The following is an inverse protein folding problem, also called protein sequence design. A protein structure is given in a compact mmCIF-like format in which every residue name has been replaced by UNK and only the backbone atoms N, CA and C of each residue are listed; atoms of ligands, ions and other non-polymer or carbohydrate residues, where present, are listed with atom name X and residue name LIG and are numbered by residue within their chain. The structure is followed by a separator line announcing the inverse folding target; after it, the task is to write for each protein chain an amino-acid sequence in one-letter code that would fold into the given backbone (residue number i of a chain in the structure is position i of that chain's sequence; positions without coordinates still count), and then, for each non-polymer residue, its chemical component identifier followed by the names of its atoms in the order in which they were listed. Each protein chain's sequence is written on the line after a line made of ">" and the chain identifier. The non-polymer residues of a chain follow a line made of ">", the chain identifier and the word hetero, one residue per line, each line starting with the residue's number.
data_IF_311323191994
#
_entry.id   IF_311323191994
#
_cell.length_a   1.000
_cell.length_b   1.000
_cell.length_c   1.000
_cell.angle_alpha   90.00
_cell.angle_beta   90.00
_cell.angle_gamma   90.00
#
_symmetry.space_group_name_H-M   'P 1'
#
loop_
_entity.id
_entity.type
_entity.pdbx_description
1 polymer ?
#
# COMPACT_ATOMS: atom_id res chain seq x y z
N UNK A 1 21.29 -4.47 4.74
CA UNK A 1 20.55 -5.90 4.66
C UNK A 1 20.09 -6.49 5.82
N UNK A 2 20.44 -6.31 6.74
CA UNK A 2 19.61 -7.33 7.97
C UNK A 2 18.54 -6.35 8.69
N UNK A 3 19.16 -4.73 8.89
CA UNK A 3 18.34 -3.98 9.49
C UNK A 3 16.97 -3.31 8.20
N UNK A 4 17.47 -3.63 7.11
CA UNK A 4 16.05 -3.73 5.65
C UNK A 4 15.08 -4.68 6.05
N UNK A 5 15.65 -6.04 6.07
CA UNK A 5 14.88 -7.05 6.21
C UNK A 5 13.95 -7.18 7.64
N UNK A 6 15.07 -6.94 8.59
CA UNK A 6 13.84 -6.62 9.60
C UNK A 6 13.04 -5.45 10.16
N UNK A 7 13.21 -4.27 9.36
CA UNK A 7 12.34 -3.40 9.12
C UNK A 7 10.89 -3.68 8.70
N UNK A 8 11.30 -4.02 6.97
CA UNK A 8 9.69 -4.77 6.34
C UNK A 8 9.06 -6.37 7.14
N UNK A 9 9.86 -7.09 7.63
CA UNK A 9 9.38 -8.12 8.40
C UNK A 9 8.66 -7.79 9.82
N UNK A 10 8.79 -6.37 10.35
CA UNK A 10 8.00 -6.41 11.46
C UNK A 10 6.91 -5.32 10.47
N UNK A 11 6.77 -4.60 10.09
CA UNK A 11 5.94 -3.54 9.28
C UNK A 11 4.84 -4.74 8.98
N UNK A 12 4.96 -5.60 7.80
CA UNK A 12 4.35 -6.81 7.45
C UNK A 12 3.44 -7.20 8.50
N UNK A 13 4.22 -7.44 9.43
CA UNK A 13 4.01 -9.22 10.49
C UNK A 13 3.07 -7.75 11.86
N UNK A 14 3.11 -6.52 11.51
CA UNK A 14 2.62 -5.50 12.26
C UNK A 14 1.00 -5.20 11.75
N UNK A 15 0.92 -5.43 10.70
CA UNK A 15 -0.57 -5.27 9.57
C UNK A 15 -1.01 -6.85 9.76
N UNK A 16 -0.44 -7.50 9.28
CA UNK A 16 -0.71 -8.84 10.01
C UNK A 16 -1.42 -9.10 11.37
N UNK A 17 -0.86 -8.28 12.20
CA UNK A 17 -1.56 -8.65 13.87
C UNK A 17 -2.84 -7.77 14.00
N UNK A 18 -2.64 -6.05 13.82
CA UNK A 18 -3.72 -5.05 13.65
C UNK A 18 -4.38 -4.54 12.90
N UNK A 19 -3.55 -4.88 11.62
CA UNK A 19 -4.27 -4.13 10.63
C UNK A 19 -4.12 -2.48 10.29
N UNK A 20 -5.00 -2.28 9.84
CA UNK A 20 -4.77 -0.62 10.06
C UNK A 20 -5.73 0.35 10.42
N UNK A 21 -5.31 1.45 11.20
CA UNK A 21 -6.64 2.18 12.56
C UNK A 21 -7.59 2.97 11.04
N UNK A 22 -8.65 3.71 12.39
CA UNK A 22 -9.61 4.20 11.00
C UNK A 22 -9.25 5.52 10.70
N UNK A 23 -8.53 5.88 11.65
CA UNK A 23 -7.60 7.59 11.55
C UNK A 23 -6.85 7.50 10.04
N UNK A 24 -5.59 6.47 10.11
CA UNK A 24 -5.01 6.02 9.07
C UNK A 24 -5.67 5.84 7.64
N UNK A 25 -6.97 5.37 7.88
CA UNK A 25 -7.86 4.84 6.40
C UNK A 25 -8.34 6.28 6.25
N UNK A 26 -8.86 7.37 7.03
CA UNK A 26 -9.37 8.43 7.06
C UNK A 26 -8.65 9.07 6.37
N UNK A 27 -7.47 9.37 6.68
CA UNK A 27 -6.39 10.33 6.49
C UNK A 27 -6.08 10.32 5.01
N UNK A 28 -5.72 9.11 4.86
CA UNK A 28 -5.41 8.77 3.53
C UNK A 28 -6.67 8.87 2.56
N UNK A 29 -7.78 8.78 2.88
CA UNK A 29 -8.80 8.92 1.99
C UNK A 29 -9.21 10.59 1.82
N UNK A 30 -9.29 11.75 2.84
CA UNK A 30 -9.14 12.96 3.32
C UNK A 30 -8.00 13.86 2.18
N UNK A 31 -6.96 12.84 2.27
CA UNK A 31 -5.76 13.56 1.19
C UNK A 31 -5.90 13.19 0.25
N UNK A 32 -6.40 11.92 -0.53
CA UNK A 32 -6.65 11.73 -1.84
C UNK A 32 -7.81 12.35 -2.71
N UNK A 33 -9.03 12.99 -1.59
CA UNK A 33 -10.22 13.50 -1.66
C UNK A 33 -10.15 14.92 -2.10
N UNK A 34 -8.89 15.51 -1.41
CA UNK A 34 -8.47 17.13 -1.58
C UNK A 34 -7.69 16.77 -3.14
N UNK A 35 -6.54 16.09 -3.27
CA UNK A 35 -5.64 15.79 -4.28
C UNK A 35 -6.96 15.52 -5.91
N UNK A 36 -7.93 14.79 -5.65
CA UNK A 36 -8.81 14.67 -6.17
C UNK A 36 -9.81 16.17 -6.98
N UNK A 37 -10.35 16.72 -6.16
CA UNK A 37 -11.12 17.98 -5.81
C UNK A 37 -10.17 18.85 -7.07
N UNK A 38 -8.80 19.17 -6.54
CA UNK A 38 -7.85 19.97 -7.29
C UNK A 38 -8.13 19.43 -8.36
N UNK A 39 -7.48 18.34 -9.26
CA UNK A 39 -7.51 18.12 -9.86
C UNK A 39 -8.18 18.16 -11.65
N UNK A 40 -10.12 18.16 -10.21
CA UNK A 40 -11.54 19.06 -11.43
C UNK A 40 -11.02 19.94 -12.22
N UNK A 41 -10.65 21.09 -10.56
CA UNK A 41 -10.54 22.20 -10.96
C UNK A 41 -9.46 22.84 -11.50
N UNK A 42 -8.33 22.21 -11.90
CA UNK A 42 -7.37 22.03 -12.76
C UNK A 42 -7.18 21.10 -13.95
N UNK A 43 -7.82 20.98 -14.51
CA UNK A 43 -8.28 19.95 -15.70
C UNK A 43 -7.99 20.28 -16.67
N UNK A 44 -8.06 21.73 -16.92
CA UNK A 44 -7.51 22.41 -18.27
C UNK A 44 -6.08 22.19 -18.40
N UNK A 45 -5.32 22.52 -17.13
CA UNK A 45 -3.44 22.47 -17.00
C UNK A 45 -3.17 20.72 -16.68
N UNK A 46 -3.83 20.06 -17.20
CA UNK A 46 -3.50 18.38 -17.41
C UNK A 46 -2.05 18.06 -18.79
N UNK A 47 -1.15 17.73 -18.21
CA UNK A 47 -0.17 16.89 -18.98
C UNK A 47 -0.74 16.39 -20.21
N UNK A 48 -0.49 16.85 -21.37
CA UNK A 48 -1.18 16.15 -22.46
C UNK A 48 -0.57 15.22 -23.12
N UNK A 49 0.97 14.70 -22.91
CA UNK A 49 1.25 13.18 -22.85
C UNK A 49 0.70 12.52 -21.82
N UNK A 50 0.27 12.53 -20.51
CA UNK A 50 0.00 11.78 -19.50
C UNK A 50 -1.75 11.77 -20.17
N UNK A 51 -2.38 12.70 -20.21
CA UNK A 51 -3.97 12.76 -21.00
C UNK A 51 -3.90 11.18 -21.97
N UNK A 52 -2.94 11.49 -22.58
CA UNK A 52 -3.34 10.63 -24.06
C UNK A 52 -2.79 9.38 -23.56
N UNK A 53 -1.75 8.80 -23.09
CA UNK A 53 -1.32 7.59 -22.50
C UNK A 53 -2.44 7.39 -21.86
N UNK A 54 -3.25 7.78 -20.93
CA UNK A 54 -4.41 7.01 -19.80
C UNK A 54 -5.63 6.94 -21.14
N UNK A 55 -5.90 7.94 -22.12
CA UNK A 55 -7.19 7.50 -23.34
C UNK A 55 -6.80 5.91 -23.87
N UNK A 56 -4.95 6.06 -24.22
CA UNK A 56 -4.65 5.06 -25.13
C UNK A 56 -4.74 4.09 -24.49
N UNK A 57 -4.52 3.86 -22.48
CA UNK A 57 -5.08 2.42 -21.91
C UNK A 57 -6.34 2.12 -21.81
N UNK A 58 -7.13 2.81 -21.25
CA UNK A 58 -8.43 2.84 -21.49
C UNK A 58 -8.86 2.43 -22.84
N UNK A 59 -8.58 2.99 -23.68
CA UNK A 59 -9.04 1.29 -25.34
C UNK A 59 -8.40 0.28 -25.20
N UNK A 60 -7.19 0.27 -25.01
CA UNK A 60 -6.33 -1.77 -24.87
C UNK A 60 -6.85 -2.21 -24.14
N UNK A 61 -7.13 -1.61 -22.86
CA UNK A 61 -7.90 -2.41 -21.98
C UNK A 61 -9.55 -2.75 -21.75
N UNK A 62 -10.41 -1.77 -22.68
CA UNK A 62 -11.34 -1.60 -23.13
C UNK A 62 -11.93 -1.47 -21.53
N UNK A 63 -11.82 -0.05 -20.80
CA UNK A 63 -12.14 0.28 -19.64
C UNK A 63 -12.49 1.53 -20.02
N UNK A 64 -13.48 2.15 -19.47
CA UNK A 64 -14.11 3.60 -19.76
C UNK A 64 -13.22 4.89 -18.80
N UNK A 65 -12.99 5.60 -19.73
CA UNK A 65 -12.23 6.44 -19.68
C UNK A 65 -12.62 7.61 -18.88
N UNK A 66 -13.00 7.66 -17.74
CA UNK A 66 -13.48 8.54 -16.77
C UNK A 66 -12.64 9.88 -16.57
N UNK A 67 -14.06 10.85 -16.21
CA UNK A 67 -13.76 12.42 -16.24
C UNK A 67 -13.01 12.95 -14.59
N UNK A 68 -12.11 13.79 -14.50
CA UNK A 68 -12.13 13.92 -12.97
C UNK A 68 -12.79 14.42 -12.26
N UNK A 69 -13.95 14.81 -12.69
CA UNK A 69 -15.25 14.82 -12.12
C UNK A 69 -16.00 13.62 -11.63
N UNK A 70 -16.19 12.85 -12.68
CA UNK A 70 -17.04 11.47 -12.31
C UNK A 70 -15.95 10.74 -11.45
N UNK A 71 -14.36 11.11 -11.31
CA UNK A 71 -13.33 10.22 -10.50
C UNK A 71 -13.73 10.67 -9.24
N UNK A 72 -13.84 11.75 -9.09
CA UNK A 72 -14.03 12.51 -7.66
C UNK A 72 -15.26 11.76 -7.20
N UNK A 73 -16.39 11.88 -7.37
CA UNK A 73 -17.50 11.52 -7.46
C UNK A 73 -17.86 10.14 -6.70
N UNK A 74 -17.21 9.28 -7.79
CA UNK A 74 -17.67 7.99 -7.79
C UNK A 74 -16.34 7.38 -6.27
N UNK A 75 -15.59 8.50 -6.32
CA UNK A 75 -14.56 7.85 -5.09
C UNK A 75 -15.21 8.63 -3.69
N UNK A 76 -15.79 9.62 -3.84
CA UNK A 76 -16.54 9.83 -2.61
C UNK A 76 -17.52 9.11 -2.02
N UNK A 77 -18.37 8.29 -3.04
CA UNK A 77 -19.70 7.51 -2.68
C UNK A 77 -18.94 6.27 -2.52
N UNK A 78 -18.13 5.40 -3.38
CA UNK A 78 -17.95 3.95 -3.30
C UNK A 78 -17.13 3.99 -1.95
N UNK A 79 -15.82 4.93 -2.07
CA UNK A 79 -14.63 4.66 -0.96
C UNK A 79 -15.25 4.89 0.51
N UNK A 80 -16.91 4.92 0.76
CA UNK A 80 -17.46 4.72 1.96
C UNK A 80 -17.61 3.45 2.42
N UNK A 81 -17.96 2.50 1.41
CA UNK A 81 -18.44 0.59 1.52
C UNK A 81 -16.46 0.16 1.92
N UNK A 82 -15.68 1.12 1.62
CA UNK A 82 -14.20 0.84 2.27
C UNK A 82 -13.78 0.67 3.57
N UNK A 83 -14.05 -0.42 4.19
CA UNK A 83 -13.77 0.05 5.62
C UNK A 83 -13.05 -0.97 6.12
N UNK A 84 -12.24 -0.70 7.55
CA UNK A 84 -10.65 -1.47 7.94
C UNK A 84 -10.91 -2.78 8.20
N UNK A 85 -12.12 -3.43 8.16
CA UNK A 85 -12.28 -4.48 8.24
C UNK A 85 -12.30 -5.19 6.27
N UNK A 86 -12.93 -4.46 5.51
CA UNK A 86 -12.81 -4.97 3.82
C UNK A 86 -11.37 -5.02 3.79
N UNK A 87 -10.60 -3.96 4.12
CA UNK A 87 -8.98 -4.17 4.03
C UNK A 87 -8.39 -5.04 5.24
N UNK A 88 -8.75 -5.29 5.93
CA UNK A 88 -8.11 -6.56 6.70
C UNK A 88 -8.51 -7.75 6.07
N UNK A 89 -9.22 -7.75 4.99
CA UNK A 89 -9.89 -9.32 4.67
C UNK A 89 -9.02 -9.32 3.25
N UNK A 90 -9.03 -8.00 2.90
CA UNK A 90 -7.91 -8.09 1.46
C UNK A 90 -6.51 -8.55 1.96
N UNK A 91 -6.26 -7.61 2.82
CA UNK A 91 -4.87 -7.76 3.43
C UNK A 91 -4.48 -9.23 3.46
N UNK A 92 -5.28 -10.21 4.51
CA UNK A 92 -4.86 -11.79 4.88
C UNK A 92 -5.37 -12.34 3.26
N UNK A 93 -6.22 -12.07 2.36
CA UNK A 93 -5.98 -12.70 1.17
C UNK A 93 -4.67 -12.33 -0.01
N UNK A 94 -4.25 -11.76 0.65
CA UNK A 94 -3.12 -11.23 -0.42
C UNK A 94 -1.86 -12.04 0.47
N UNK A 95 -1.72 -12.16 1.44
CA UNK A 95 -0.73 -12.95 2.28
C UNK A 95 -0.41 -14.09 2.31
N UNK A 96 -1.89 -14.43 1.63
CA UNK A 96 -2.15 -16.06 1.77
C UNK A 96 -1.49 -16.71 0.54
N UNK A 97 -1.28 -15.46 -0.61
CA UNK A 97 -1.19 -15.84 -2.29
C UNK A 97 0.37 -16.56 -2.50
N UNK A 98 0.34 -17.60 -2.74
CA UNK A 98 1.70 -18.30 -3.00
C UNK A 98 2.69 -17.65 -3.97
N UNK A 99 1.96 -17.37 -5.09
CA UNK A 99 2.93 -16.43 -6.09
C UNK A 99 3.25 -14.85 -5.60
N UNK A 100 4.38 -15.35 -5.13
CA UNK A 100 5.59 -14.26 -4.17
C UNK A 100 6.48 -14.92 -4.77
N UNK A 101 7.48 -14.20 -4.37
CA UNK A 101 9.12 -14.29 -4.11
C UNK A 101 9.82 -12.94 -3.75
N UNK A 102 11.04 -13.31 -2.71
CA UNK A 102 11.56 -12.34 -2.12
C UNK A 102 12.83 -11.91 -2.88
N UNK A 103 12.91 -10.48 -2.88
CA UNK A 103 14.12 -9.97 -3.30
C UNK A 103 15.43 -9.56 -3.30
N UNK A 104 16.33 -9.14 -3.03
CA UNK A 104 17.52 -8.55 -2.87
C UNK A 104 18.27 -8.03 -3.48
N UNK A 105 18.52 -6.55 -3.33
CA UNK A 105 19.48 -5.81 -4.35
C UNK A 105 20.50 -5.58 -4.01
N UNK A 106 21.47 -6.06 -4.33
CA UNK A 106 22.86 -5.55 -3.95
C UNK A 106 24.22 -5.24 -4.95
N UNK A 107 24.72 -4.17 -4.35
CA UNK A 107 25.71 -3.04 -4.96
C UNK A 107 26.95 -3.40 -4.77
N UNK A 108 27.41 -4.15 -3.89
CA UNK A 108 28.69 -4.25 -3.53
C UNK A 108 29.06 -5.82 -2.75
N UNK A 109 30.23 -5.98 -2.65
CA UNK A 109 30.37 -7.45 -2.52
C UNK A 109 30.02 -7.06 -0.36
N UNK A 110 30.21 -6.44 0.00
CA UNK A 110 30.10 -5.80 1.18
C UNK A 110 28.43 -6.26 1.74
N UNK A 111 27.34 -5.66 0.64
CA UNK A 111 26.37 -6.02 1.07
C UNK A 111 25.46 -6.94 0.27
N UNK A 112 26.65 -7.62 -0.38
CA UNK A 112 26.49 -9.32 -0.91
C UNK A 112 26.30 -10.14 0.03
N UNK A 113 27.58 -10.03 0.71
CA UNK A 113 27.94 -10.95 1.97
C UNK A 113 26.77 -10.67 3.38
N UNK A 114 25.98 -9.69 2.79
CA UNK A 114 25.35 -9.35 4.43
C UNK A 114 23.34 -9.81 3.65
N UNK A 115 23.31 -10.04 2.69
CA UNK A 115 22.46 -10.23 1.78
C UNK A 115 21.62 -12.13 2.51
N UNK A 116 20.43 -12.06 3.00
CA UNK A 116 19.66 -12.97 3.74
C UNK A 116 19.78 -13.84 2.86
N UNK A 117 19.82 -15.02 3.00
CA UNK A 117 19.41 -16.52 2.08
C UNK A 117 18.05 -17.32 2.43
N UNK A 118 17.78 -17.84 1.11
CA UNK A 118 16.14 -18.18 1.53
C UNK A 118 15.65 -18.60 2.80
N UNK A 119 16.22 -19.41 3.44
CA UNK A 119 16.04 -19.87 4.72
C UNK A 119 16.22 -18.85 5.66
N UNK A 120 17.04 -17.91 5.88
CA UNK A 120 17.56 -17.01 6.73
C UNK A 120 15.99 -15.85 6.60
N UNK A 121 15.19 -15.49 5.64
CA UNK A 121 14.19 -14.83 5.49
C UNK A 121 13.11 -15.23 5.85
N UNK A 122 12.63 -16.96 5.50
CA UNK A 122 11.47 -17.61 6.37
C UNK A 122 11.83 -17.65 7.89
N UNK A 123 12.98 -18.09 7.86
CA UNK A 123 13.43 -17.65 9.86
C UNK A 123 12.89 -16.88 10.69
N UNK A 124 13.17 -15.50 9.44
CA UNK A 124 13.05 -14.08 10.17
C UNK A 124 11.51 -13.37 10.25
N UNK A 125 10.77 -14.22 8.88
CA UNK A 125 9.18 -13.89 9.10
C UNK A 125 8.72 -14.78 9.38
N UNK A 126 9.21 -16.28 10.26
CA UNK A 126 8.66 -16.82 11.49
C UNK A 126 8.64 -16.59 12.73
N UNK A 127 10.28 -15.87 12.72
CA UNK A 127 10.48 -15.11 14.05
C UNK A 127 8.88 -14.11 14.46
N UNK A 128 8.85 -12.93 13.27
CA UNK A 128 8.27 -12.02 13.81
C UNK A 128 6.73 -12.31 13.38
N UNK A 129 6.13 -13.56 13.00
CA UNK A 129 4.54 -13.86 12.81
C UNK A 129 4.54 -14.46 14.29
N UNK A 130 6.00 -14.82 15.54
CA UNK A 130 5.50 -15.12 16.65
C UNK A 130 5.68 -14.23 17.59
N UNK A 131 6.19 -13.24 17.41
CA UNK A 131 6.44 -11.98 17.99
C UNK A 131 4.93 -11.80 18.25
N UNK A 132 4.72 -11.26 19.93
CA UNK A 132 3.11 -10.09 20.01
C UNK A 132 3.69 -8.72 19.57
N UNK A 133 3.90 -8.09 18.76
CA UNK A 133 3.89 -6.83 18.66
C UNK A 133 3.00 -5.95 18.84
N UNK A 134 3.90 -5.01 19.98
CA UNK A 134 2.91 -3.54 20.46
C UNK A 134 2.70 -2.78 18.89
N UNK A 135 1.25 -1.66 19.23
CA UNK A 135 0.87 -0.68 17.86
C UNK A 135 2.46 -0.41 18.16
N UNK A 136 3.02 0.64 17.14
CA UNK A 136 4.01 1.37 17.22
C UNK A 136 3.10 2.96 17.81
N UNK A 137 4.43 3.69 18.23
CA UNK A 137 3.73 4.84 19.47
C UNK A 137 3.03 6.38 18.34
N UNK A 138 2.91 5.66 17.30
CA UNK A 138 2.36 6.51 16.04
C UNK A 138 0.66 5.86 15.92
N UNK A 139 0.64 5.05 16.34
CA UNK A 139 -0.83 4.44 16.43
C UNK A 139 -1.72 3.99 17.74
N UNK A 140 -0.51 4.46 18.83
CA UNK A 140 -0.90 4.82 20.36
C UNK A 140 -1.67 6.01 20.86
N UNK A 141 -0.87 7.42 19.90
CA UNK A 141 -1.05 8.93 19.76
C UNK A 141 -2.63 8.72 19.67
N UNK A 142 -3.06 7.89 18.34
CA UNK A 142 -3.98 8.16 17.73
C UNK A 142 -5.38 7.93 18.81
N UNK A 143 -5.05 7.11 19.32
CA UNK A 143 -6.26 6.12 20.26
C UNK A 143 -6.46 6.58 21.78
N UNK A 144 -5.73 8.28 22.20
CA UNK A 144 -6.46 8.88 23.36
C UNK A 144 -6.99 10.26 23.09
#
# INVERSE_FOLDING_TARGET
>A
MQDAANALMAELATIDQHGFSAEELDDVKSTRLTWLKNAVDQQAERDLRMLTSRLASSSLNNTPFLSPEETYQLSKRLWQQITVQSLAEKWQQLRKNQDAFWEQMVNNEVAAKKALSPAAILALEKEYANKKLALTSSQAEIYR
#
